data_IF_953937401954
#
_entry.id   IF_953937401954
#
_cell.length_a   1.000
_cell.length_b   1.000
_cell.length_c   1.000
_cell.angle_alpha   90.00
_cell.angle_beta   90.00
_cell.angle_gamma   90.00
#
_symmetry.space_group_name_H-M   'P 1'
#
loop_
_entity.id
_entity.type
_entity.pdbx_description
1 polymer ?
#
# COMPACT_ATOMS: atom_id res chain seq x y z
N UNK A 1 9.21 -10.93 -14.69
CA UNK A 1 8.78 -9.81 -13.38
C UNK A 1 9.56 -10.09 -12.24
N UNK A 2 9.47 -9.55 -11.19
CA UNK A 2 10.09 -9.75 -9.97
C UNK A 2 9.42 -9.38 -8.69
N UNK A 3 8.35 -10.38 -8.92
CA UNK A 3 7.31 -10.42 -8.05
C UNK A 3 7.80 -10.21 -6.25
N UNK A 4 8.95 -10.85 -6.01
CA UNK A 4 9.46 -11.27 -4.79
C UNK A 4 10.16 -10.53 -4.47
N UNK A 5 10.92 -9.28 -5.34
CA UNK A 5 11.94 -8.02 -5.12
C UNK A 5 12.05 -7.57 -3.72
N UNK A 6 12.98 -7.81 -2.90
CA UNK A 6 13.04 -7.27 -1.92
C UNK A 6 12.13 -7.84 -0.15
N UNK A 7 11.83 -8.99 -0.02
CA UNK A 7 10.77 -9.47 0.25
C UNK A 7 11.51 -11.03 0.33
N UNK A 8 11.82 -11.66 -0.26
CA UNK A 8 12.74 -12.60 0.19
C UNK A 8 14.00 -13.18 0.56
N UNK A 9 14.28 -14.03 1.15
CA UNK A 9 15.57 -14.81 2.05
C UNK A 9 15.89 -15.75 1.92
N UNK A 10 17.07 -15.72 2.17
CA UNK A 10 18.00 -17.13 1.81
C UNK A 10 17.67 -18.17 2.42
N UNK A 11 17.03 -19.69 1.71
CA UNK A 11 16.73 -20.37 3.21
C UNK A 11 18.42 -21.12 3.35
N UNK A 12 19.16 -20.89 2.88
CA UNK A 12 20.50 -21.37 3.50
C UNK A 12 21.12 -20.19 4.34
N UNK A 13 21.71 -19.68 4.07
CA UNK A 13 22.09 -18.44 4.87
C UNK A 13 21.25 -17.28 5.99
N UNK A 14 19.83 -17.85 5.38
CA UNK A 14 19.12 -16.53 6.29
C UNK A 14 19.47 -14.82 5.27
N UNK A 15 20.57 -14.95 4.58
CA UNK A 15 20.35 -13.39 3.82
C UNK A 15 19.50 -13.10 2.96
N UNK A 16 19.39 -11.15 2.59
CA UNK A 16 18.64 -11.05 1.44
C UNK A 16 19.34 -11.76 0.34
N UNK A 17 18.19 -11.79 -0.47
CA UNK A 17 18.13 -12.05 -1.73
C UNK A 17 17.73 -10.60 -2.72
N UNK A 18 18.63 -10.30 -3.33
CA UNK A 18 18.79 -9.26 -4.52
C UNK A 18 18.08 -9.52 -5.44
N UNK A 19 17.20 -8.57 -6.46
CA UNK A 19 17.23 -8.78 -8.06
C UNK A 19 18.44 -8.10 -8.78
N UNK A 20 18.88 -9.33 -9.36
CA UNK A 20 19.77 -9.50 -10.64
C UNK A 20 19.03 -8.73 -11.86
N UNK A 21 18.91 -7.80 -12.79
CA UNK A 21 18.87 -7.70 -14.05
C UNK A 21 20.01 -7.91 -15.30
N UNK A 22 19.63 -9.01 -15.98
CA UNK A 22 20.67 -8.78 -16.85
C UNK A 22 20.18 -8.10 -17.81
N UNK A 23 21.16 -7.16 -18.63
CA UNK A 23 20.58 -6.20 -20.12
C UNK A 23 20.39 -7.04 -20.77
N UNK A 24 21.56 -8.00 -21.49
CA UNK A 24 22.11 -8.44 -22.71
C UNK A 24 20.69 -9.50 -22.88
N UNK A 25 20.15 -10.98 -21.81
CA UNK A 25 19.34 -11.22 -22.37
C UNK A 25 17.77 -11.59 -21.63
N UNK A 26 17.52 -9.87 -21.06
CA UNK A 26 16.44 -9.33 -20.62
C UNK A 26 15.84 -10.24 -19.29
N UNK A 27 16.74 -11.12 -18.84
CA UNK A 27 16.65 -12.36 -17.58
C UNK A 27 16.92 -11.31 -16.22
N UNK A 28 15.60 -12.02 -15.30
CA UNK A 28 15.72 -11.49 -14.38
C UNK A 28 15.98 -12.33 -13.42
N UNK A 29 16.93 -12.64 -12.19
CA UNK A 29 17.28 -13.60 -11.44
C UNK A 29 17.48 -13.07 -9.79
N UNK A 30 17.30 -13.66 -8.84
CA UNK A 30 17.62 -13.18 -7.39
C UNK A 30 18.68 -14.38 -7.19
N UNK A 31 19.62 -13.20 -6.70
CA UNK A 31 20.67 -13.75 -6.19
C UNK A 31 21.48 -13.12 -4.64
N UNK A 32 21.69 -13.99 -4.16
CA UNK A 32 21.79 -14.08 -2.55
C UNK A 32 22.82 -13.01 -2.68
N UNK A 33 22.83 -11.77 -1.41
CA UNK A 33 23.83 -10.96 -1.43
C UNK A 33 25.02 -11.15 0.22
N UNK A 34 24.81 -12.40 0.09
CA UNK A 34 26.02 -12.87 1.33
C UNK A 34 27.45 -12.42 0.69
N UNK A 35 28.30 -11.69 1.28
CA UNK A 35 29.49 -10.92 0.84
C UNK A 35 30.60 -11.82 0.99
N UNK A 36 30.56 -12.69 1.97
CA UNK A 36 31.43 -13.58 2.70
C UNK A 36 31.39 -15.15 2.24
N UNK A 37 32.03 -15.08 0.50
CA UNK A 37 32.26 -16.06 0.20
C UNK A 37 32.92 -17.73 0.58
N UNK A 38 33.53 -17.30 2.21
CA UNK A 38 34.36 -18.13 2.70
C UNK A 38 33.57 -19.19 3.23
N UNK A 39 31.99 -18.59 4.11
CA UNK A 39 31.41 -19.58 4.95
C UNK A 39 29.90 -20.42 4.42
N UNK A 40 29.91 -20.16 2.78
CA UNK A 40 29.16 -21.02 2.40
C UNK A 40 28.61 -20.93 0.79
N UNK A 41 29.62 -21.88 0.11
CA UNK A 41 29.74 -22.48 -1.35
C UNK A 41 28.19 -22.93 -1.49
N UNK A 42 27.02 -22.89 -0.99
CA UNK A 42 26.19 -23.45 -1.67
C UNK A 42 24.82 -22.52 -2.13
N UNK A 43 25.10 -20.81 -1.27
CA UNK A 43 24.24 -19.72 -1.47
C UNK A 43 24.06 -19.77 -3.11
N UNK A 44 22.64 -20.23 -3.81
CA UNK A 44 22.26 -20.17 -5.12
C UNK A 44 21.94 -18.47 -5.77
N UNK A 45 22.17 -18.84 -7.21
CA UNK A 45 21.31 -17.60 -8.06
C UNK A 45 20.05 -18.49 -8.43
N UNK A 46 18.76 -17.94 -8.57
CA UNK A 46 17.55 -18.86 -9.02
C UNK A 46 17.33 -17.27 -10.19
N UNK A 47 16.42 -18.44 -11.39
CA UNK A 47 15.72 -17.48 -12.21
C UNK A 47 14.29 -16.95 -11.85
N UNK A 48 14.05 -15.51 -11.46
CA UNK A 48 13.17 -15.11 -10.95
C UNK A 48 11.75 -15.28 -11.81
N UNK A 49 11.79 -15.83 -12.84
CA UNK A 49 9.95 -16.37 -13.31
C UNK A 49 9.75 -17.30 -12.57
N UNK A 50 10.62 -18.52 -12.33
CA UNK A 50 10.40 -19.38 -11.70
C UNK A 50 10.04 -19.27 -10.49
N UNK A 51 10.61 -18.67 -9.52
CA UNK A 51 10.12 -18.28 -8.17
C UNK A 51 8.72 -17.47 -8.26
N UNK A 52 8.78 -16.33 -8.83
CA UNK A 52 7.33 -15.70 -9.09
C UNK A 52 6.04 -16.44 -9.96
N UNK A 53 6.53 -17.25 -10.66
CA UNK A 53 5.44 -18.34 -10.43
C UNK A 53 4.85 -19.20 -10.22
N UNK A 54 5.63 -19.81 -9.11
CA UNK A 54 5.63 -20.55 -7.77
C UNK A 54 4.85 -19.73 -6.60
N UNK A 55 5.07 -18.66 -6.26
CA UNK A 55 4.60 -17.63 -5.30
C UNK A 55 3.32 -17.34 -5.51
N UNK A 56 2.83 -16.88 -7.42
CA UNK A 56 1.88 -16.73 -7.40
C UNK A 56 0.76 -17.79 -8.04
N UNK A 57 1.07 -19.04 -8.14
CA UNK A 57 0.13 -19.98 -8.47
C UNK A 57 0.11 -20.13 -6.74
N UNK A 58 0.64 -20.64 -5.76
CA UNK A 58 0.46 -20.41 -4.75
C UNK A 58 -0.35 -19.49 -3.93
N UNK A 59 -0.12 -18.26 -4.62
CA UNK A 59 -1.00 -16.95 -3.84
C UNK A 59 -2.58 -17.38 -4.67
N UNK A 60 -2.85 -17.34 -5.51
CA UNK A 60 -3.70 -17.55 -6.34
C UNK A 60 -4.70 -18.68 -6.01
N UNK A 61 -3.59 -19.71 -5.55
CA UNK A 61 -4.59 -20.95 -5.05
C UNK A 61 -5.17 -20.94 -3.17
N UNK A 62 -4.46 -19.64 -2.72
CA UNK A 62 -5.03 -19.13 -1.24
C UNK A 62 -5.75 -18.15 -1.29
N UNK A 63 -5.72 -17.63 -2.47
CA UNK A 63 -7.01 -16.47 -1.52
C UNK A 63 -8.54 -17.17 -2.73
N UNK A 64 -9.54 -17.12 -2.23
CA UNK A 64 -10.63 -17.23 -2.39
C UNK A 64 -10.96 -16.21 -2.90
N UNK A 65 -12.26 -16.40 -4.07
CA UNK A 65 -13.29 -15.54 -4.78
C UNK A 65 -14.05 -14.60 -3.63
N UNK A 66 -14.58 -15.50 -2.69
CA UNK A 66 -15.23 -14.40 -1.41
C UNK A 66 -13.75 -13.53 -0.90
N UNK A 67 -12.99 -13.71 -0.72
CA UNK A 67 -11.91 -12.70 0.23
C UNK A 67 -11.98 -11.78 -0.10
N UNK A 68 -11.32 -12.17 -1.92
CA UNK A 68 -11.37 -10.79 -2.93
C UNK A 68 -12.22 -9.84 -2.98
N UNK A 69 -13.91 -10.44 -2.69
CA UNK A 69 -14.80 -9.60 -2.61
C UNK A 69 -15.17 -8.62 -1.47
N UNK A 70 -14.93 -9.08 -0.44
CA UNK A 70 -15.43 -8.30 0.48
C UNK A 70 -14.36 -7.44 0.75
N UNK A 71 -12.89 -7.36 0.37
CA UNK A 71 -11.67 -7.04 0.24
C UNK A 71 -12.02 -5.19 -0.19
N UNK A 72 -12.82 -5.57 -1.43
CA UNK A 72 -13.21 -5.02 -2.60
C UNK A 72 -14.47 -4.31 -1.68
N UNK A 73 -15.21 -4.91 -1.53
CA UNK A 73 -16.82 -4.40 -0.65
C UNK A 73 -16.13 -3.47 0.36
N UNK A 74 -15.09 -3.51 1.35
CA UNK A 74 -15.21 -2.89 2.60
C UNK A 74 -14.00 -1.90 1.66
N UNK A 75 -13.40 -1.35 0.70
CA UNK A 75 -12.49 -0.57 -0.01
C UNK A 75 -13.91 0.13 -0.53
N UNK A 76 -14.87 0.01 -1.49
CA UNK A 76 -15.58 0.60 -1.64
C UNK A 76 -16.35 1.72 -0.40
N UNK A 77 -16.96 1.18 0.89
CA UNK A 77 -17.48 1.45 1.75
C UNK A 77 -16.29 2.69 2.44
N UNK A 78 -14.97 2.50 2.50
CA UNK A 78 -14.20 3.32 2.77
C UNK A 78 -14.60 5.03 1.63
N UNK A 79 -14.43 4.33 0.45
CA UNK A 79 -14.47 6.13 -0.23
C UNK A 79 -15.35 6.02 -0.10
N UNK A 80 -17.07 5.54 -0.56
CA UNK A 80 -18.32 5.80 -0.33
C UNK A 80 -18.25 7.26 1.31
N UNK A 81 -17.46 6.66 2.36
CA UNK A 81 -17.99 6.93 3.77
C UNK A 81 -16.78 8.43 3.76
N UNK A 82 -15.68 8.21 3.09
CA UNK A 82 -15.01 9.81 2.50
C UNK A 82 -15.91 10.64 1.62
N UNK A 83 -16.41 9.98 0.56
CA UNK A 83 -17.36 10.92 -0.42
C UNK A 83 -18.69 11.92 0.43
N UNK A 84 -18.96 10.93 1.57
CA UNK A 84 -20.01 11.37 2.23
C UNK A 84 -20.00 12.74 3.08
N UNK A 85 -18.76 12.02 3.76
CA UNK A 85 -17.81 13.35 4.70
C UNK A 85 -17.95 14.47 3.90
N UNK A 86 -17.10 14.30 2.98
CA UNK A 86 -16.77 15.43 2.03
C UNK A 86 -17.53 15.99 1.74
N UNK A 87 -18.92 15.72 1.06
CA UNK A 87 -20.27 16.59 0.97
C UNK A 87 -21.19 16.91 1.76
N UNK A 88 -21.12 16.35 2.81
CA UNK A 88 -21.43 17.31 4.27
C UNK A 88 -20.65 18.09 4.67
N UNK A 89 -19.40 18.45 4.50
CA UNK A 89 -18.98 19.64 4.76
C UNK A 89 -18.96 20.41 3.67
N UNK A 90 -19.13 20.45 2.55
CA UNK A 90 -19.53 21.77 1.25
C UNK A 90 -20.91 22.11 1.70
N UNK A 91 -21.70 21.15 2.07
CA UNK A 91 -23.45 21.39 2.19
C UNK A 91 -23.08 22.68 3.76
N UNK A 92 -22.34 22.34 4.64
CA UNK A 92 -21.94 23.27 5.59
C UNK A 92 -21.64 24.72 5.43
N UNK A 93 -20.26 24.02 4.57
CA UNK A 93 -19.82 25.42 4.14
C UNK A 93 -20.78 26.28 3.69
N UNK A 94 -21.59 25.77 2.25
CA UNK A 94 -23.16 26.49 1.56
C UNK A 94 -23.92 27.15 2.45
N UNK A 95 -24.21 26.49 3.36
CA UNK A 95 -25.55 26.96 4.19
C UNK A 95 -24.76 27.49 5.52
N UNK A 96 -23.50 27.59 5.95
CA UNK A 96 -22.82 29.29 6.68
C UNK A 96 -22.61 29.95 5.68
N UNK A 97 -22.38 30.14 4.66
CA UNK A 97 -22.20 31.33 3.57
C UNK A 97 -23.79 32.05 3.54
N UNK A 98 -24.38 30.77 3.10
CA UNK A 98 -25.78 31.75 3.04
C UNK A 98 -26.14 32.56 4.09
N UNK A 99 -25.88 32.43 5.41
CA UNK A 99 -26.56 32.62 6.73
C UNK A 99 -25.51 33.79 7.14
N UNK A 100 -24.46 34.11 6.50
CA UNK A 100 -23.72 34.91 7.00
C UNK A 100 -24.04 36.10 5.95
N UNK A 101 -24.62 35.87 4.58
CA UNK A 101 -24.91 36.51 3.51
C UNK A 101 -26.46 37.15 4.15
N UNK A 102 -27.05 36.81 5.07
CA UNK A 102 -28.56 36.50 5.20
C UNK A 102 -28.36 37.96 6.10
N UNK A 103 -26.94 37.51 7.25
CA UNK A 103 -27.10 38.59 8.21
C UNK A 103 -26.62 39.67 7.80
N UNK A 104 -25.35 39.72 7.19
CA UNK A 104 -24.62 40.85 5.83
C UNK A 104 -26.10 42.00 5.91
N UNK A 105 -26.80 41.31 5.21
CA UNK A 105 -27.79 42.25 4.33
C UNK A 105 -28.94 42.67 5.74
N UNK A 106 -29.27 42.31 6.84
CA UNK A 106 -30.17 42.59 7.70
C UNK A 106 -29.24 43.20 8.28
N UNK A 107 -28.22 43.25 8.70
CA UNK A 107 -27.13 44.64 9.36
C UNK A 107 -27.21 45.95 8.30
N UNK A 108 -26.78 46.04 6.95
CA UNK A 108 -26.84 46.90 6.11
C UNK A 108 -28.10 47.44 5.78
N UNK A 109 -29.18 46.85 6.23
CA UNK A 109 -30.88 47.11 6.08
C UNK A 109 -31.49 47.94 7.45
N UNK A 110 -30.21 48.37 8.27
CA UNK A 110 -30.98 48.97 9.82
C UNK A 110 -30.83 50.33 9.68
N UNK A 111 -31.69 50.60 10.54
CA UNK A 111 -31.63 52.40 10.36
C UNK A 111 -30.76 52.77 11.53
N UNK A 112 -29.59 54.05 11.59
CA UNK A 112 -28.42 54.19 11.86
C UNK A 112 -29.53 55.01 13.29
N UNK A 113 -30.48 55.20 13.45
CA UNK A 113 -31.01 55.86 14.96
C UNK A 113 -31.16 54.49 15.53
N UNK A 114 -31.53 53.63 15.22
CA UNK A 114 -31.03 52.34 16.07
C UNK A 114 -30.34 51.61 16.69
N UNK A 115 -29.31 52.39 17.26
CA UNK A 115 -28.36 51.82 17.68
C UNK A 115 -28.05 50.76 18.36
N UNK A 116 -28.78 50.24 18.69
CA UNK A 116 -28.99 49.18 19.92
C UNK A 116 -29.44 47.97 19.01
N UNK A 117 -30.23 47.89 17.78
CA UNK A 117 -30.11 46.63 17.25
C UNK A 117 -29.01 46.80 16.06
N UNK A 118 -28.58 47.42 15.62
CA UNK A 118 -27.37 47.36 14.59
C UNK A 118 -26.55 46.61 15.86
N UNK A 119 -25.79 46.89 16.65
CA UNK A 119 -24.63 46.38 17.82
C UNK A 119 -25.43 44.65 17.68
N UNK A 120 -26.57 44.80 18.34
CA UNK A 120 -26.77 43.16 18.04
C UNK A 120 -26.74 42.50 16.84
N UNK A 121 -27.32 42.93 15.55
CA UNK A 121 -26.92 42.15 14.01
C UNK A 121 -25.96 42.25 13.68
N UNK A 122 -24.75 43.71 14.20
CA UNK A 122 -23.33 42.93 13.98
C UNK A 122 -22.50 42.13 14.24
N UNK A 123 -23.20 41.92 15.94
CA UNK A 123 -22.76 40.94 16.66
C UNK A 123 -23.11 39.28 16.09
N UNK A 124 -24.71 39.44 15.68
CA UNK A 124 -24.75 38.41 15.19
C UNK A 124 -24.40 37.84 14.07
N UNK A 125 -23.68 38.86 13.00
CA UNK A 125 -23.13 39.02 11.71
C UNK A 125 -22.12 38.05 11.67
N UNK A 126 -21.08 38.93 12.35
CA UNK A 126 -19.74 38.29 12.83
C UNK A 126 -19.70 36.73 13.69
N UNK A 127 -20.70 36.51 14.11
CA UNK A 127 -20.83 35.10 14.56
C UNK A 127 -21.01 34.36 13.51
N UNK A 128 -21.95 34.57 12.41
CA UNK A 128 -21.62 34.17 11.45
C UNK A 128 -20.95 34.36 10.25
N UNK A 129 -20.46 34.98 10.60
CA UNK A 129 -18.71 34.67 9.86
C UNK A 129 -17.40 34.09 10.66
N UNK A 130 -17.58 33.84 11.80
CA UNK A 130 -16.49 32.74 12.30
C UNK A 130 -17.37 31.24 12.43
N UNK A 131 -18.91 31.33 12.13
CA UNK A 131 -19.03 29.80 11.77
C UNK A 131 -18.90 29.66 10.55
N UNK A 132 -18.98 30.54 9.25
CA UNK A 132 -18.38 30.09 8.33
C UNK A 132 -17.01 29.89 7.96
N UNK A 133 -15.37 30.76 8.82
CA UNK A 133 -14.50 30.28 8.59
C UNK A 133 -14.19 28.87 9.50
N UNK A 134 -15.10 28.54 10.09
CA UNK A 134 -14.77 27.28 10.85
C UNK A 134 -15.34 26.07 9.96
N UNK A 135 -16.61 26.33 9.05
CA UNK A 135 -16.80 25.54 8.20
C UNK A 135 -15.63 25.45 6.85
N UNK A 136 -15.24 26.58 6.62
CA UNK A 136 -14.67 26.21 5.88
C UNK A 136 -12.99 25.63 5.70
N UNK A 137 -13.09 25.97 7.65
CA UNK A 137 -11.28 24.97 7.77
C UNK A 137 -11.48 23.06 7.65
N UNK A 138 -12.98 23.00 8.70
CA UNK A 138 -13.36 22.04 8.65
C UNK A 138 -13.47 21.09 6.97
N UNK A 139 -13.91 21.85 6.08
CA UNK A 139 -13.62 21.10 4.52
C UNK A 139 -11.90 21.10 3.93
N UNK A 140 -11.53 21.79 4.51
CA UNK A 140 -9.96 21.69 4.57
C UNK A 140 -9.24 20.31 4.59
N UNK A 141 -10.01 20.42 6.04
CA UNK A 141 -9.28 19.38 6.50
C UNK A 141 -9.77 17.85 6.39
N UNK A 142 -10.73 18.17 5.68
CA UNK A 142 -12.19 16.80 5.30
C UNK A 142 -10.75 16.22 3.91
N UNK A 143 -10.88 17.24 3.15
CA UNK A 143 -10.02 17.71 1.43
C UNK A 143 -8.94 16.69 1.88
N UNK A 144 -8.11 17.44 2.77
CA UNK A 144 -6.71 16.89 3.37
C UNK A 144 -6.58 15.51 3.83
N UNK A 145 -7.36 14.75 4.61
CA UNK A 145 -7.75 13.81 5.16
C UNK A 145 -8.26 12.27 3.55
N UNK A 146 -6.88 11.80 3.27
CA UNK A 146 -6.34 10.53 2.24
C UNK A 146 -7.85 9.71 2.98
N UNK A 147 -8.90 8.98 2.59
CA UNK A 147 -9.03 7.95 2.61
C UNK A 147 -7.76 6.65 2.66
N UNK A 148 -8.26 5.93 3.97
CA UNK A 148 -7.11 5.06 4.43
C UNK A 148 -7.92 3.66 3.76
N UNK A 149 -7.94 2.92 2.84
CA UNK A 149 -8.45 2.12 1.71
C UNK A 149 -7.79 1.19 3.17
N UNK A 150 -8.74 0.33 3.57
CA UNK A 150 -8.90 -1.12 4.23
C UNK A 150 -7.09 -1.67 3.43
N UNK A 151 -6.06 -1.56 4.11
CA UNK A 151 -5.32 -2.50 3.63
C UNK A 151 -5.75 -4.06 3.58
N UNK A 152 -6.05 -4.38 2.41
CA UNK A 152 -6.62 -5.73 1.96
C UNK A 152 -5.88 -6.72 2.77
N UNK A 153 -6.58 -7.88 3.18
CA UNK A 153 -6.10 -8.59 4.87
C UNK A 153 -4.59 -9.67 4.00
N UNK A 154 -3.56 -8.88 3.43
CA UNK A 154 -1.96 -8.91 3.64
C UNK A 154 -1.93 -8.18 4.83
N UNK A 155 -1.62 -9.31 5.69
CA UNK A 155 -0.29 -8.46 6.58
C UNK A 155 -0.23 -7.65 6.95
N UNK A 156 -0.12 -6.69 7.81
CA UNK A 156 0.30 -5.49 8.12
C UNK A 156 1.78 -5.74 8.28
N UNK A 157 2.62 -5.26 7.29
CA UNK A 157 3.87 -4.51 7.12
C UNK A 157 3.75 -3.20 6.99
N UNK A 158 3.21 -2.44 8.37
CA UNK A 158 3.00 -1.43 7.99
C UNK A 158 3.76 -0.57 7.48
N UNK A 159 3.76 0.43 6.49
CA UNK A 159 5.10 1.35 6.14
C UNK A 159 4.28 2.74 6.65
N UNK A 160 4.69 2.68 8.05
CA UNK A 160 4.44 3.86 9.06
C UNK A 160 5.54 4.80 8.41
N UNK A 161 5.46 5.69 8.17
CA UNK A 161 6.41 6.75 7.94
C UNK A 161 6.93 7.22 9.29
N UNK A 162 8.18 6.20 9.61
CA UNK A 162 9.26 6.35 10.72
C UNK A 162 10.39 6.98 9.94
N UNK A 163 11.04 7.53 11.06
CA UNK A 163 12.18 8.41 10.45
C UNK A 163 13.00 7.22 10.05
N UNK A 164 13.72 7.92 9.23
CA UNK A 164 15.09 6.81 8.17
C UNK A 164 15.62 5.67 9.39
N UNK A 165 14.65 4.49 8.96
CA UNK A 165 15.09 3.20 9.38
C UNK A 165 16.10 2.96 8.85
N UNK A 166 17.54 2.89 8.75
CA UNK A 166 18.65 2.57 8.65
C UNK A 166 18.53 1.30 9.52
N UNK A 167 18.93 -0.09 8.18
CA UNK A 167 19.71 -1.21 8.92
C UNK A 167 19.51 -1.70 10.23
N UNK A 168 18.80 -3.18 10.11
CA UNK A 168 18.68 -4.14 11.17
C UNK A 168 17.56 -4.43 12.03
N UNK A 169 16.38 -4.80 10.99
CA UNK A 169 15.20 -5.80 11.58
C UNK A 169 16.12 -7.44 11.03
N UNK A 170 16.52 -8.10 11.80
CA UNK A 170 17.23 -9.42 12.00
C UNK A 170 15.43 -9.74 12.24
N UNK A 171 15.18 -10.63 11.85
CA UNK A 171 13.66 -11.31 12.42
C UNK A 171 14.40 -12.25 13.90
N UNK A 172 13.79 -12.00 14.67
CA UNK A 172 13.90 -12.41 15.58
C UNK A 172 14.03 -14.30 15.83
N UNK A 173 14.57 -14.88 16.19
CA UNK A 173 14.67 -16.26 16.28
C UNK A 173 13.89 -17.14 16.27
N UNK A 174 12.38 -16.97 17.15
CA UNK A 174 11.36 -17.18 16.92
C UNK A 174 10.67 -17.37 15.14
N UNK A 175 10.31 -16.03 14.78
CA UNK A 175 9.79 -15.64 13.80
C UNK A 175 10.13 -16.60 12.35
N UNK A 176 11.71 -16.73 12.66
CA UNK A 176 13.05 -17.15 11.72
C UNK A 176 12.51 -18.16 11.34
N UNK A 177 12.45 -19.24 12.58
CA UNK A 177 12.17 -20.52 12.41
C UNK A 177 11.00 -21.18 12.25
N UNK A 178 9.36 -20.10 12.82
CA UNK A 178 8.21 -20.15 12.12
C UNK A 178 8.19 -19.39 10.24
N UNK A 179 9.19 -19.26 10.27
CA UNK A 179 9.20 -19.01 8.64
C UNK A 179 9.89 -20.18 7.74
N UNK A 180 10.93 -20.29 8.31
CA UNK A 180 11.85 -21.37 8.40
C UNK A 180 11.05 -23.22 8.02
N UNK A 181 9.91 -23.27 9.27
CA UNK A 181 8.98 -24.52 9.38
C UNK A 181 8.33 -24.47 8.10
N UNK A 182 7.54 -23.25 8.08
CA UNK A 182 6.59 -23.17 6.65
C UNK A 182 7.02 -22.92 5.37
N UNK A 183 8.06 -22.55 6.05
CA UNK A 183 8.75 -22.24 3.86
C UNK A 183 9.55 -23.09 3.72
N UNK A 184 10.11 -24.09 4.42
CA UNK A 184 11.40 -25.46 4.20
C UNK A 184 9.99 -26.38 3.99
N UNK A 185 8.64 -26.56 4.73
CA UNK A 185 8.03 -27.46 4.33
C UNK A 185 6.92 -27.04 2.95
N UNK A 186 6.84 -25.82 2.32
CA UNK A 186 6.30 -25.39 1.02
C UNK A 186 7.32 -25.09 -0.15
N UNK A 187 8.32 -24.67 0.25
CA UNK A 187 9.28 -24.37 -1.49
C UNK A 187 10.50 -25.26 -1.00
N UNK A 188 11.03 -26.89 -1.05
CA UNK A 188 11.84 -27.58 -1.96
C UNK A 188 11.58 -27.47 -3.35
N UNK A 189 11.94 -26.53 -3.67
CA UNK A 189 12.45 -26.36 -5.58
C UNK A 189 13.45 -27.49 -5.33
N UNK A 190 13.24 -28.86 -5.73
CA UNK A 190 13.70 -30.15 -5.87
C UNK A 190 15.04 -29.56 -6.68
N UNK A 191 16.72 -29.52 -6.95
CA UNK A 191 17.56 -28.86 -8.10
C UNK A 191 16.97 -29.94 -9.49
N UNK A 192 16.88 -29.33 -10.76
CA UNK A 192 16.94 -30.20 -11.63
C UNK A 192 18.10 -30.22 -12.37
N UNK A 193 18.98 -31.35 -11.97
CA UNK A 193 20.73 -31.49 -12.48
C UNK A 193 20.30 -31.43 -13.82
N UNK A 194 21.74 -30.59 -14.40
CA UNK A 194 21.80 -29.83 -15.74
C UNK A 194 22.48 -30.81 -16.81
N UNK A 195 21.87 -31.98 -16.37
CA UNK A 195 22.31 -33.78 -17.92
C UNK A 195 21.29 -33.95 -18.30
N UNK A 196 19.78 -33.71 -18.54
CA UNK A 196 18.78 -34.07 -19.36
C UNK A 196 18.64 -33.35 -20.15
N UNK A 197 19.71 -32.60 -21.38
CA UNK A 197 19.63 -32.18 -22.40
C UNK A 197 19.32 -33.35 -23.12
N UNK A 198 18.11 -33.98 -23.84
CA UNK A 198 17.88 -34.50 -24.93
C UNK A 198 19.11 -34.40 -25.85
N UNK A 199 19.92 -36.50 -25.39
CA UNK A 199 20.22 -36.83 -26.70
C UNK A 199 19.37 -37.08 -27.88
N UNK A 200 19.42 -36.00 -28.74
CA UNK A 200 18.67 -36.57 -30.70
C UNK A 200 20.13 -37.13 -31.26
N UNK A 201 19.70 -38.38 -31.21
CA UNK A 201 20.33 -39.26 -31.72
C UNK A 201 20.45 -38.16 -33.65
N UNK A 202 21.54 -38.79 -34.10
CA UNK A 202 21.48 -38.43 -35.99
C UNK A 202 20.93 -39.41 -36.70
N UNK A 203 20.16 -39.45 -37.18
CA UNK A 203 19.32 -40.33 -38.31
C UNK A 203 20.40 -40.56 -39.25
N UNK A 204 20.24 -41.69 -39.54
CA UNK A 204 21.15 -42.00 -40.44
C UNK A 204 20.36 -41.89 -41.78
N UNK A 205 20.56 -41.02 -42.90
CA UNK A 205 20.07 -41.04 -44.36
C UNK A 205 21.26 -41.62 -45.01
N UNK A 206 20.93 -42.47 -45.92
CA UNK A 206 21.73 -43.58 -47.13
C UNK A 206 21.80 -42.16 -48.42
N UNK A 207 22.47 -42.14 -49.09
CA UNK A 207 23.14 -41.64 -50.32
C UNK A 207 24.67 -41.41 -50.70
#
# INVERSE_FOLDING_TARGET
MALCQGIIFCGICGGRVGTRYDRRDRKISYTCQVKDSARIRQCRTFDASTIDKAVGDLFLSTVTAQQIRSALTAAEEVVDRHSRTHRAAELAVQRARYEADRAERAFSNVEPENRLVARTLESRWETKLAALTEAEAALATAKATKPLLPATGAAVVGRRSAPALARRDHWDPATQEIYRQKVANSFRLRPVSPTQRTRTPPTRGDL
#
